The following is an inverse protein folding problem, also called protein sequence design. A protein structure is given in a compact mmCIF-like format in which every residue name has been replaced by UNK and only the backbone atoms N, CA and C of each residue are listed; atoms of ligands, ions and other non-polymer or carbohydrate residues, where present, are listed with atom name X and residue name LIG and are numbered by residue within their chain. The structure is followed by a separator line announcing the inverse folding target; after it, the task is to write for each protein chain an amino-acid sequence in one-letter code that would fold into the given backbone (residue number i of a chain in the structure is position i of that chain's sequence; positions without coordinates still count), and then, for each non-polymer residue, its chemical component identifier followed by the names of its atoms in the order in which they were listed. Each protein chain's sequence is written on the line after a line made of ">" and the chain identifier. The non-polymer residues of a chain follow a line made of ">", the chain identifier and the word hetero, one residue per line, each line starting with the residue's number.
data_IF_788341264884
#
_entry.id   IF_788341264884
#
_cell.length_a   1.000
_cell.length_b   1.000
_cell.length_c   1.000
_cell.angle_alpha   90.00
_cell.angle_beta   90.00
_cell.angle_gamma   90.00
#
_symmetry.space_group_name_H-M   'P 1'
#
loop_
_entity.id
_entity.type
_entity.pdbx_description
1 polymer ?
#
# COMPACT_ATOMS: atom_id res chain seq x y z
N UNK A 1 39.88 7.47 -46.65
CA UNK A 1 39.31 6.10 -45.72
C UNK A 1 39.29 6.76 -44.68
N UNK A 2 39.27 8.05 -43.58
CA UNK A 2 39.42 7.83 -42.23
C UNK A 2 37.82 9.10 -42.26
N UNK A 3 36.92 9.25 -42.73
CA UNK A 3 35.93 9.97 -43.12
C UNK A 3 34.89 9.20 -43.05
N UNK A 4 34.67 7.94 -43.23
CA UNK A 4 33.57 6.73 -43.43
C UNK A 4 33.27 6.17 -41.43
N UNK A 5 34.26 6.10 -41.04
CA UNK A 5 34.14 5.62 -39.86
C UNK A 5 33.79 6.44 -38.76
N UNK A 6 34.08 8.20 -39.19
CA UNK A 6 33.26 9.04 -38.14
C UNK A 6 31.78 8.82 -38.36
N UNK A 7 31.29 8.36 -39.36
CA UNK A 7 30.08 8.92 -39.73
C UNK A 7 28.95 7.72 -39.30
N UNK A 8 30.00 6.44 -39.00
CA UNK A 8 29.24 5.43 -38.40
C UNK A 8 29.41 5.18 -37.20
N UNK A 9 29.95 6.06 -35.91
CA UNK A 9 30.02 5.54 -35.26
C UNK A 9 29.09 7.02 -34.59
N UNK A 10 29.12 7.96 -34.90
CA UNK A 10 28.06 9.59 -34.41
C UNK A 10 26.69 8.77 -34.88
N UNK A 11 26.37 7.94 -36.00
CA UNK A 11 24.99 6.88 -35.84
C UNK A 11 24.51 5.93 -34.99
N UNK A 12 25.39 5.11 -34.74
CA UNK A 12 25.35 4.48 -33.56
C UNK A 12 25.58 5.08 -32.46
N UNK A 13 26.17 6.08 -31.94
CA UNK A 13 25.72 7.23 -30.40
C UNK A 13 24.91 7.59 -30.50
N UNK A 14 24.15 8.07 -31.73
CA UNK A 14 22.77 8.67 -31.93
C UNK A 14 22.07 7.39 -31.62
N UNK A 15 21.69 6.79 -32.46
CA UNK A 15 20.77 5.31 -32.24
C UNK A 15 20.40 5.05 -31.23
N UNK A 16 21.47 4.65 -29.96
CA UNK A 16 21.46 4.20 -28.43
C UNK A 16 20.96 5.38 -27.37
N UNK A 17 20.71 6.55 -28.06
CA UNK A 17 20.63 7.31 -27.32
C UNK A 17 19.14 7.51 -27.41
N UNK A 18 18.53 7.61 -28.94
CA UNK A 18 16.99 7.09 -29.00
C UNK A 18 16.68 6.17 -28.25
N UNK A 19 17.13 4.85 -28.62
CA UNK A 19 16.63 3.80 -27.68
C UNK A 19 16.90 3.47 -25.82
N UNK A 20 17.83 4.83 -25.38
CA UNK A 20 17.69 4.63 -23.93
C UNK A 20 16.18 5.60 -24.02
N UNK A 21 16.30 6.55 -24.91
CA UNK A 21 15.09 7.81 -24.42
C UNK A 21 13.65 7.21 -24.25
N UNK A 22 13.64 5.96 -25.31
CA UNK A 22 12.84 5.18 -25.68
C UNK A 22 12.55 4.48 -24.76
N UNK A 23 13.10 3.52 -24.30
CA UNK A 23 13.17 2.76 -22.91
C UNK A 23 12.62 3.52 -21.28
N UNK A 24 13.08 4.71 -21.28
CA UNK A 24 12.86 6.19 -20.50
C UNK A 24 11.19 6.29 -20.61
N UNK A 25 11.16 6.35 -21.69
CA UNK A 25 9.96 6.87 -21.93
C UNK A 25 8.99 5.58 -21.56
N UNK A 26 8.92 4.58 -22.13
CA UNK A 26 8.37 3.39 -22.14
C UNK A 26 7.96 3.06 -20.49
N UNK A 27 9.13 2.94 -19.70
CA UNK A 27 9.02 2.65 -18.07
C UNK A 27 7.84 3.48 -17.05
N UNK A 28 8.36 5.35 -18.00
CA UNK A 28 7.27 5.82 -17.48
C UNK A 28 5.99 6.21 -17.86
N UNK A 29 6.10 5.75 -19.02
CA UNK A 29 4.39 5.17 -19.20
C UNK A 29 3.53 3.95 -18.65
N UNK A 30 4.11 3.69 -18.91
CA UNK A 30 3.51 2.02 -17.35
C UNK A 30 3.38 2.37 -16.49
N UNK A 31 4.25 2.98 -15.32
CA UNK A 31 4.15 3.98 -14.36
C UNK A 31 2.71 4.47 -14.21
N UNK A 32 2.61 5.48 -15.33
CA UNK A 32 1.26 6.21 -14.91
C UNK A 32 0.36 6.02 -15.32
N UNK A 33 0.00 4.57 -16.37
CA UNK A 33 -1.48 4.11 -16.29
C UNK A 33 -1.61 3.44 -14.75
N UNK A 34 -1.05 2.84 -14.24
CA UNK A 34 -1.18 2.20 -12.79
C UNK A 34 -1.73 3.27 -11.55
N UNK A 35 -0.89 4.36 -11.58
CA UNK A 35 -1.36 5.44 -10.66
C UNK A 35 -2.44 6.27 -11.23
N UNK A 36 -2.58 6.11 -12.38
CA UNK A 36 -4.23 6.97 -12.85
C UNK A 36 -5.25 6.19 -12.84
N UNK A 37 -5.11 4.61 -12.48
CA UNK A 37 -6.12 4.19 -11.65
C UNK A 37 -6.53 3.93 -10.86
N UNK A 38 -5.55 3.84 -9.80
CA UNK A 38 -5.45 3.62 -8.75
C UNK A 38 -6.20 5.28 -7.99
N UNK A 39 -5.59 6.21 -8.90
CA UNK A 39 -6.08 7.35 -8.45
C UNK A 39 -7.62 7.92 -8.53
N UNK A 40 -8.17 7.32 -9.75
CA UNK A 40 -9.43 7.73 -10.49
C UNK A 40 -10.74 6.00 -9.22
N UNK A 41 -10.14 5.67 -8.95
CA UNK A 41 -10.62 4.51 -7.48
C UNK A 41 -10.67 5.56 -6.49
N UNK A 42 -9.78 5.74 -5.68
CA UNK A 42 -9.93 7.13 -4.68
C UNK A 42 -10.69 8.20 -4.95
N UNK A 43 -11.03 8.68 -5.81
CA UNK A 43 -11.82 9.56 -6.31
C UNK A 43 -12.84 9.65 -6.18
N UNK A 44 -13.56 8.11 -6.87
CA UNK A 44 -14.66 7.79 -6.65
C UNK A 44 -15.62 7.21 -5.44
N UNK A 45 -14.23 6.88 -4.67
CA UNK A 45 -14.67 6.19 -3.15
C UNK A 45 -15.07 6.88 -2.48
N UNK A 46 -13.90 8.08 -2.44
CA UNK A 46 -14.46 9.03 -1.80
C UNK A 46 -15.29 9.93 -1.68
N UNK A 47 -16.30 10.09 -3.38
CA UNK A 47 -17.02 10.79 -3.52
C UNK A 47 -18.37 9.62 -3.48
N UNK A 48 -18.07 8.41 -3.10
CA UNK A 48 -19.38 7.78 -3.21
C UNK A 48 -20.23 7.67 -1.84
N UNK A 49 -21.61 7.83 -2.22
CA UNK A 49 -22.82 8.02 -1.79
C UNK A 49 -23.50 6.72 -1.34
N UNK A 50 -23.39 6.00 -2.10
CA UNK A 50 -23.43 4.46 -1.72
C UNK A 50 -22.61 3.56 -1.29
N UNK A 51 -23.14 2.81 0.03
CA UNK A 51 -21.94 2.13 0.64
C UNK A 51 -21.72 0.56 -0.39
N UNK A 52 -22.44 0.29 -1.60
CA UNK A 52 -22.60 -1.15 -2.29
C UNK A 52 -21.46 -0.67 -3.12
N UNK A 53 -21.56 0.57 -3.77
CA UNK A 53 -20.74 0.68 -4.67
C UNK A 53 -19.08 1.56 -4.26
N UNK A 54 -18.94 1.89 -2.81
CA UNK A 54 -17.56 2.33 -2.22
C UNK A 54 -16.86 0.72 -1.88
N UNK A 55 -17.71 -0.13 -1.79
CA UNK A 55 -17.53 -1.74 -1.07
C UNK A 55 -16.89 -2.13 -2.82
N UNK A 56 -16.69 -1.56 -4.01
CA UNK A 56 -16.70 -2.24 -4.86
C UNK A 56 -15.85 -1.64 -5.09
N UNK A 57 -15.42 0.00 -4.83
CA UNK A 57 -14.38 0.70 -5.12
C UNK A 57 -13.10 0.03 -4.08
N UNK A 58 -13.11 -0.17 -2.76
CA UNK A 58 -12.75 -0.44 -1.93
C UNK A 58 -12.05 -2.07 -2.07
N UNK A 59 -12.60 -3.06 -3.04
CA UNK A 59 -12.65 -4.53 -3.52
C UNK A 59 -10.93 -4.07 -4.94
N UNK A 60 -11.47 -3.00 -5.76
CA UNK A 60 -10.67 -2.51 -6.86
C UNK A 60 -9.56 -2.50 -6.25
N UNK A 61 -9.05 -1.23 -5.00
CA UNK A 61 -8.25 -1.03 -5.01
C UNK A 61 -7.82 -1.80 -4.32
N UNK A 62 -7.87 -2.89 -3.13
CA UNK A 62 -7.44 -4.00 -2.91
C UNK A 62 -6.53 -4.90 -3.97
N UNK A 63 -7.35 -5.26 -5.06
CA UNK A 63 -6.78 -6.21 -6.49
C UNK A 63 -5.55 -5.46 -6.43
N UNK A 64 -5.75 -4.21 -7.09
CA UNK A 64 -4.59 -3.07 -7.39
C UNK A 64 -3.86 -3.31 -6.18
N UNK A 65 -3.43 -3.04 -5.50
CA UNK A 65 -2.30 -3.44 -4.04
C UNK A 65 -1.66 -4.22 -4.49
N UNK A 66 -2.80 -5.38 -3.88
CA UNK A 66 -2.33 -7.19 -4.04
C UNK A 66 -1.29 -7.52 -5.11
N UNK A 67 -1.62 -7.12 -6.59
CA UNK A 67 -1.10 -7.61 -7.42
C UNK A 67 -0.14 -6.31 -8.20
N UNK A 68 0.86 -5.72 -6.98
CA UNK A 68 1.64 -4.43 -7.96
C UNK A 68 3.04 -4.65 -7.63
N UNK A 69 3.01 -6.34 -8.20
CA UNK A 69 4.30 -6.62 -7.70
C UNK A 69 4.80 -6.75 -9.19
N UNK A 70 5.85 -6.15 -9.31
CA UNK A 70 7.17 -5.82 -11.11
C UNK A 70 7.16 -6.93 -11.86
N UNK A 71 6.77 -8.68 -11.00
CA UNK A 71 6.78 -9.99 -11.93
C UNK A 71 5.75 -10.41 -11.71
N UNK A 72 5.16 -11.38 -12.02
CA UNK A 72 4.28 -12.22 -12.35
C UNK A 72 4.85 -13.55 -10.63
N UNK A 73 6.07 -13.79 -10.77
CA UNK A 73 6.78 -14.54 -9.27
C UNK A 73 6.52 -13.73 -7.87
N UNK A 74 6.50 -12.34 -8.25
CA UNK A 74 6.27 -11.30 -7.03
C UNK A 74 4.55 -11.66 -6.65
N UNK A 75 4.04 -11.29 -7.87
CA UNK A 75 2.29 -11.61 -7.35
C UNK A 75 2.08 -12.66 -6.85
N UNK A 76 2.66 -14.14 -7.19
CA UNK A 76 2.43 -15.53 -6.84
C UNK A 76 2.96 -15.15 -5.27
N UNK A 77 3.68 -14.42 -5.04
CA UNK A 77 4.56 -14.83 -3.54
C UNK A 77 3.64 -14.42 -2.82
N UNK A 78 3.03 -12.84 -2.98
CA UNK A 78 2.06 -12.39 -1.93
C UNK A 78 1.06 -12.90 -2.18
N UNK A 79 0.66 -13.59 -3.08
CA UNK A 79 -0.80 -14.54 -2.85
C UNK A 79 -0.77 -15.84 -1.75
N UNK A 80 0.62 -16.72 -1.58
CA UNK A 80 1.62 -17.46 -0.93
C UNK A 80 1.65 -16.87 0.53
N UNK A 81 1.97 -15.69 0.56
CA UNK A 81 1.70 -15.46 1.90
C UNK A 81 0.59 -14.99 2.20
N UNK A 82 -0.58 -14.59 1.62
CA UNK A 82 -1.74 -14.24 2.12
C UNK A 82 -2.25 -15.86 2.62
N UNK A 83 -2.04 -17.05 1.59
CA UNK A 83 -2.54 -18.15 2.04
C UNK A 83 -1.81 -18.37 3.08
N UNK A 84 -0.66 -18.21 3.48
CA UNK A 84 -0.01 -18.55 4.81
C UNK A 84 -0.59 -18.11 6.23
N UNK A 85 -0.99 -16.58 6.17
CA UNK A 85 -1.52 -15.81 6.80
C UNK A 85 -3.08 -16.52 7.47
N UNK A 86 -3.73 -16.24 5.84
CA UNK A 86 -4.97 -17.19 6.24
C UNK A 86 -4.96 -18.51 7.29
N UNK A 87 -3.73 -19.17 6.92
CA UNK A 87 -3.72 -20.71 7.67
C UNK A 87 -3.02 -20.46 9.25
N UNK A 88 -3.21 -19.35 9.85
CA UNK A 88 -2.26 -19.27 11.18
C UNK A 88 -0.52 -19.05 10.86
N UNK A 89 -0.21 -19.52 9.53
CA UNK A 89 1.45 -19.98 9.44
C UNK A 89 2.29 -18.68 10.15
N UNK A 90 1.76 -17.64 10.69
CA UNK A 90 2.54 -16.16 10.69
C UNK A 90 3.87 -16.06 10.43
N UNK A 91 4.30 -17.00 10.67
CA UNK A 91 6.10 -16.77 10.81
C UNK A 91 6.95 -16.87 9.52
N UNK A 92 5.75 -18.33 8.99
CA UNK A 92 6.34 -18.56 7.52
C UNK A 92 5.93 -17.57 6.42
N UNK A 93 4.52 -16.42 7.05
CA UNK A 93 4.15 -15.22 5.97
C UNK A 93 4.83 -14.30 6.50
N UNK A 94 5.62 -14.24 7.96
CA UNK A 94 6.27 -13.11 7.62
C UNK A 94 7.78 -13.01 7.10
N UNK A 95 8.39 -14.31 6.99
CA UNK A 95 9.45 -14.66 6.26
C UNK A 95 9.44 -14.45 4.85
N UNK A 96 8.44 -14.80 4.06
CA UNK A 96 8.09 -14.23 2.93
C UNK A 96 7.61 -12.92 2.51
N UNK A 97 6.91 -12.13 3.24
CA UNK A 97 6.56 -10.85 3.33
C UNK A 97 8.29 -9.96 3.25
N UNK A 98 8.64 -9.80 4.43
CA UNK A 98 9.93 -9.60 4.36
C UNK A 98 11.12 -9.79 3.03
N UNK A 99 11.16 -11.10 2.51
CA UNK A 99 11.84 -11.05 1.31
C UNK A 99 11.04 -10.38 0.39
N UNK A 100 9.96 -10.55 0.10
CA UNK A 100 9.06 -9.74 -1.02
C UNK A 100 9.48 -8.46 -0.85
N UNK A 101 9.40 -7.35 0.16
CA UNK A 101 9.20 -6.04 0.62
C UNK A 101 11.26 -5.82 0.47
N UNK A 102 11.84 -6.59 0.22
CA UNK A 102 13.12 -6.41 0.03
C UNK A 102 12.97 -6.63 -1.16
N UNK A 103 12.81 -7.38 -2.06
CA UNK A 103 12.83 -7.16 -3.57
C UNK A 103 11.71 -6.04 -4.21
N UNK A 104 11.26 -5.76 -3.92
CA UNK A 104 10.10 -5.21 -4.42
C UNK A 104 9.87 -3.40 -3.09
N UNK A 105 10.86 -3.07 -3.07
CA UNK A 105 10.77 -2.19 -1.90
C UNK A 105 10.04 -0.80 -2.71
N UNK A 106 8.83 -0.67 -4.03
CA UNK A 106 8.71 0.52 -4.03
C UNK A 106 6.74 0.20 -3.65
N UNK A 107 6.95 -1.50 -3.17
CA UNK A 107 5.47 -1.89 -3.08
C UNK A 107 5.00 -2.06 -2.03
N UNK A 108 4.22 -1.06 -1.35
CA UNK A 108 3.37 -0.89 0.07
C UNK A 108 2.81 -1.94 0.39
N UNK A 109 2.13 -2.95 0.17
CA UNK A 109 1.14 -4.45 0.63
C UNK A 109 1.92 -5.25 1.31
N UNK A 110 3.64 -5.78 0.81
CA UNK A 110 4.19 -6.54 1.32
C UNK A 110 4.71 -6.02 3.21
N UNK A 111 4.77 -4.45 3.11
CA UNK A 111 5.12 -4.13 4.36
C UNK A 111 3.79 -3.84 4.64
N UNK A 112 3.07 -3.46 4.65
CA UNK A 112 1.44 -3.50 5.36
C UNK A 112 1.24 -4.99 6.10
N UNK A 113 1.68 -6.11 4.63
CA UNK A 113 1.32 -7.50 5.70
C UNK A 113 2.25 -7.89 6.90
N UNK A 114 3.69 -7.15 6.86
CA UNK A 114 4.49 -7.27 7.90
C UNK A 114 3.93 -6.77 9.00
N UNK A 115 3.93 -5.61 9.01
CA UNK A 115 2.73 -5.00 10.01
C UNK A 115 1.47 -5.29 10.86
N UNK A 116 0.84 -6.59 9.47
CA UNK A 116 -0.63 -7.08 10.18
C UNK A 116 -0.08 -8.09 10.80
N UNK A 117 0.92 -8.83 10.76
CA UNK A 117 1.77 -9.89 11.43
C UNK A 117 1.87 -9.59 12.63
N UNK A 118 2.45 -8.23 12.37
CA UNK A 118 3.18 -8.52 13.84
C UNK A 118 2.61 -7.29 14.80
N UNK A 119 1.40 -6.92 14.43
CA UNK A 119 0.04 -6.85 15.39
C UNK A 119 -0.44 -8.05 15.53
N UNK A 120 -0.56 -9.29 15.14
CA UNK A 120 -1.37 -10.09 15.47
C UNK A 120 -0.27 -10.72 16.36
N UNK A 121 0.76 -10.77 16.71
CA UNK A 121 1.76 -11.12 17.62
C UNK A 121 1.82 -10.43 18.86
N UNK A 122 1.04 -9.37 18.98
CA UNK A 122 1.45 -8.35 19.91
C UNK A 122 2.34 -7.11 20.07
N UNK A 123 3.16 -7.48 18.50
CA UNK A 123 4.25 -6.37 18.70
C UNK A 123 3.64 -5.27 18.08
N UNK A 124 2.65 -4.26 18.99
CA UNK A 124 2.42 -2.89 18.41
C UNK A 124 3.16 -1.84 18.03
N UNK A 125 4.04 -1.54 18.76
CA UNK A 125 5.55 -0.75 18.05
C UNK A 125 6.14 -0.91 17.01
N UNK A 126 6.70 -2.22 16.75
CA UNK A 126 6.77 -2.98 15.71
C UNK A 126 5.86 -2.68 13.95
N UNK A 127 4.65 -3.26 14.32
CA UNK A 127 3.62 -2.93 13.63
C UNK A 127 3.36 -1.42 13.04
N UNK A 128 3.32 -0.10 14.11
CA UNK A 128 3.64 1.23 13.84
C UNK A 128 4.45 1.79 13.31
N UNK A 129 6.14 1.01 13.36
CA UNK A 129 7.00 1.22 12.45
C UNK A 129 6.81 1.01 10.66
N UNK A 130 5.95 -0.54 10.85
CA UNK A 130 5.95 -0.97 9.43
C UNK A 130 4.69 -0.31 9.09
N UNK A 131 3.44 0.00 9.49
CA UNK A 131 2.78 0.90 8.86
C UNK A 131 2.77 2.14 8.49
N UNK A 132 4.31 2.99 9.18
CA UNK A 132 4.54 4.21 9.03
C UNK A 132 5.21 4.40 7.41
N UNK A 133 5.67 3.24 7.24
CA UNK A 133 6.58 2.78 6.14
C UNK A 133 5.84 2.64 5.16
N UNK A 134 4.59 1.76 5.36
CA UNK A 134 3.79 1.69 4.57
C UNK A 134 3.20 3.02 3.93
N UNK A 135 2.71 3.83 4.51
CA UNK A 135 2.20 5.32 4.51
C UNK A 135 2.55 5.96 3.86
N UNK A 136 4.29 6.06 4.05
CA UNK A 136 5.67 6.63 2.68
C UNK A 136 5.00 6.36 1.49
N UNK A 137 5.01 5.07 1.17
CA UNK A 137 4.91 4.71 0.10
C UNK A 137 3.31 4.62 -0.81
N UNK A 138 2.09 5.30 0.31
CA UNK A 138 1.05 5.03 -0.13
C UNK A 138 0.00 5.48 0.88
N UNK A 139 0.28 7.00 1.07
CA UNK A 139 -0.14 7.55 1.91
C UNK A 139 -1.60 7.19 2.45
N UNK A 140 -3.02 6.99 1.15
CA UNK A 140 -3.92 6.95 1.27
C UNK A 140 -4.35 5.26 1.74
N UNK A 141 -3.21 4.32 2.02
CA UNK A 141 -3.77 3.08 2.67
C UNK A 141 -4.70 2.64 3.72
N UNK A 142 -6.18 2.84 3.96
CA UNK A 142 -6.80 3.01 4.09
C UNK A 142 -6.83 1.53 4.98
N UNK A 143 -6.60 0.54 4.97
CA UNK A 143 -5.95 -0.95 5.61
C UNK A 143 -5.03 -0.40 6.77
N UNK A 144 -3.91 0.13 6.52
CA UNK A 144 -2.96 0.27 7.43
C UNK A 144 -3.25 1.83 8.25
N UNK A 145 -4.00 2.70 7.84
CA UNK A 145 -4.77 3.60 9.18
C UNK A 145 -5.37 3.00 9.72
N UNK A 146 -6.48 2.53 9.31
CA UNK A 146 -7.46 1.42 10.29
C UNK A 146 -6.75 0.49 11.23
N UNK A 147 -5.47 0.04 11.05
CA UNK A 147 -4.37 -0.61 11.81
C UNK A 147 -3.84 0.43 12.87
N UNK A 148 -3.70 1.25 12.54
CA UNK A 148 -3.41 2.65 13.84
C UNK A 148 -4.65 3.14 15.04
N UNK A 149 -5.14 3.08 13.82
CA UNK A 149 -6.46 3.14 15.06
C UNK A 149 -6.92 1.87 16.08
N UNK A 150 -7.24 0.87 15.61
CA UNK A 150 -7.02 -0.10 16.61
C UNK A 150 -5.65 -0.69 17.29
N UNK A 151 -4.64 -0.49 16.96
CA UNK A 151 -3.30 -0.42 18.19
C UNK A 151 -3.58 1.07 18.84
N UNK A 152 -3.93 2.18 18.53
CA UNK A 152 -4.49 3.41 19.31
C UNK A 152 -4.90 2.97 20.49
N UNK A 153 -6.00 2.15 20.20
CA UNK A 153 -7.26 1.74 21.27
C UNK A 153 -6.51 0.71 22.19
N UNK A 154 -5.80 -0.28 21.76
CA UNK A 154 -5.46 -0.88 22.23
C UNK A 154 -4.06 -0.26 23.82
N UNK A 155 -3.32 0.73 22.68
CA UNK A 155 -2.45 1.49 23.57
C UNK A 155 -3.09 2.44 24.67
N UNK A 156 -4.43 2.76 24.66
CA UNK A 156 -5.15 3.86 25.43
C UNK A 156 -4.95 4.72 25.04
N UNK A 157 -4.37 4.91 23.54
CA UNK A 157 -4.27 6.28 22.97
C UNK A 157 -5.76 6.86 22.30
N UNK A 158 -6.72 7.54 23.10
CA UNK A 158 -8.01 7.18 22.34
C UNK A 158 -7.96 8.19 21.29
N UNK A 159 -7.47 9.55 21.87
CA UNK A 159 -7.72 10.90 21.01
C UNK A 159 -6.79 10.32 19.75
N UNK A 160 -5.80 9.86 19.97
CA UNK A 160 -5.02 9.61 18.73
C UNK A 160 -5.40 8.58 17.45
N UNK A 161 -6.45 7.67 18.32
CA UNK A 161 -7.21 6.47 17.48
C UNK A 161 -8.47 7.24 16.85
N UNK A 162 -8.72 8.51 17.46
CA UNK A 162 -9.90 9.45 17.02
C UNK A 162 -9.17 9.76 15.80
N UNK A 163 -8.53 10.58 15.76
CA UNK A 163 -7.53 11.61 15.17
C UNK A 163 -7.54 10.70 13.32
N UNK A 164 -6.61 9.50 14.16
CA UNK A 164 -6.67 8.46 12.90
C UNK A 164 -7.59 7.83 12.15
N UNK A 165 -9.49 7.87 12.96
CA UNK A 165 -10.07 7.50 12.47
C UNK A 165 -11.24 8.56 11.48
N UNK A 166 -10.23 9.71 11.96
CA UNK A 166 -11.05 11.03 10.80
C UNK A 166 -10.58 11.24 9.43
N UNK A 167 -9.02 11.09 9.73
CA UNK A 167 -8.19 10.74 8.70
C UNK A 167 -8.86 9.79 7.86
N UNK A 168 -8.89 8.41 8.03
CA UNK A 168 -9.02 7.49 7.79
C UNK A 168 -10.73 7.52 6.43
N UNK A 169 -11.65 8.10 7.32
CA UNK A 169 -12.80 8.52 6.91
C UNK A 169 -12.96 9.59 5.86
N UNK A 170 -12.42 10.61 5.73
CA UNK A 170 -11.80 11.28 4.50
C UNK A 170 -11.22 10.71 3.44
N UNK A 171 -10.48 9.70 3.33
CA UNK A 171 -10.02 8.97 2.26
C UNK A 171 -11.44 7.85 1.98
N UNK A 172 -11.63 7.20 2.60
CA UNK A 172 -13.16 6.09 2.60
C UNK A 172 -14.11 6.41 3.79
N UNK A 173 -15.10 6.86 3.22
CA UNK A 173 -16.39 7.42 4.23
C UNK A 173 -17.12 6.28 4.94
N UNK A 174 -17.30 5.14 4.27
CA UNK A 174 -17.87 3.99 4.18
C UNK A 174 -17.27 2.94 5.04
N UNK A 175 -15.81 2.60 5.51
CA UNK A 175 -14.81 1.89 5.71
C UNK A 175 -15.71 1.46 7.61
N UNK A 176 -14.94 0.39 7.34
CA UNK A 176 -16.12 -0.39 8.44
C UNK A 176 -15.56 -0.08 9.70
N UNK A 177 -14.09 0.53 9.99
CA UNK A 177 -13.74 0.86 11.41
C UNK A 177 -14.62 2.39 11.71
N UNK A 178 -15.24 2.82 10.92
CA UNK A 178 -16.01 3.95 11.49
C UNK A 178 -17.02 3.27 11.99
N UNK A 179 -17.58 1.96 12.54
CA UNK A 179 -18.08 1.52 13.61
C UNK A 179 -17.72 2.11 15.36
N UNK A 180 -16.16 1.89 15.36
CA UNK A 180 -15.88 1.85 16.71
C UNK A 180 -15.90 3.49 17.02
N UNK A 181 -16.24 4.25 16.48
CA UNK A 181 -16.38 5.85 17.05
C UNK A 181 -17.02 5.85 18.23
N UNK A 182 -18.50 5.64 18.41
CA UNK A 182 -18.82 5.55 19.68
C UNK A 182 -17.89 5.19 20.60
N UNK A 183 -17.88 3.72 20.91
CA UNK A 183 -16.73 2.82 21.60
C UNK A 183 -15.47 4.02 21.62
N UNK A 184 -14.69 4.30 21.11
CA UNK A 184 -13.24 5.19 21.39
C UNK A 184 -13.92 6.65 21.97
N UNK A 185 -15.33 7.55 21.88
CA UNK A 185 -15.25 8.08 22.51
C UNK A 185 -15.63 7.75 24.05
N UNK A 186 -16.78 6.74 24.21
CA UNK A 186 -16.84 6.47 25.47
C UNK A 186 -15.56 6.04 26.24
N UNK A 187 -14.82 5.48 25.75
CA UNK A 187 -13.06 5.23 26.09
C UNK A 187 -12.84 5.94 26.53
N UNK A 188 -12.46 7.51 25.93
CA UNK A 188 -11.87 8.89 26.05
C UNK A 188 -12.07 9.98 26.80
N UNK A 189 -14.13 9.52 27.23
CA UNK A 189 -14.78 10.23 28.26
C UNK A 189 -14.31 9.54 29.49
N UNK A 190 -13.82 8.43 29.74
CA UNK A 190 -14.04 7.51 31.24
C UNK A 190 -12.22 7.43 31.40
N UNK A 191 -11.41 8.00 29.86
CA UNK A 191 -10.26 8.26 31.31
C UNK A 191 -9.33 9.92 31.00
N UNK A 192 -10.84 10.36 31.31
CA UNK A 192 -10.65 11.61 31.56
C UNK A 192 -11.30 12.54 32.72
N UNK A 193 -11.70 11.46 33.53
CA UNK A 193 -12.23 10.99 35.24
C UNK A 193 -11.14 10.62 35.85
#
# INVERSE_FOLDING_TARGET
>A
MIYSAKNTFYELFTLNKIFIILIVIFVNFSHNSHSSELDNLFFKLKQSTNPTLAMDYEAKIWNLWLNNGSTKSSNSQMQKGLELLQNGKLDKALLLFKKLSKKEPAWAEPINKIATIKFLQGDYIGSINDIKLTLKLEPRHFGAISGLVQINIILKEYKQALKNLDYVLKIHPFIGIKKLRPYIQNLLKKSSI
#
